data_IF_911544624336
#
_entry.id   IF_911544624336
#
_cell.length_a   1.000
_cell.length_b   1.000
_cell.length_c   1.000
_cell.angle_alpha   90.00
_cell.angle_beta   90.00
_cell.angle_gamma   90.00
#
_symmetry.space_group_name_H-M   'P 1'
#
loop_
_entity.id
_entity.type
_entity.pdbx_description
1 polymer ?
#
# COMPACT_ATOMS: atom_id res chain seq x y z
N UNK A 1 20.86 -23.33 -7.55
CA UNK A 1 20.27 -22.87 -8.16
C UNK A 1 19.30 -21.89 -7.60
N UNK A 2 18.57 -20.91 -7.68
CA UNK A 2 18.21 -20.08 -6.75
C UNK A 2 16.58 -19.88 -7.65
N UNK A 3 15.08 -19.70 -6.74
CA UNK A 3 14.46 -19.25 -6.92
C UNK A 3 14.09 -18.66 -6.66
N UNK A 4 12.99 -17.66 -7.20
CA UNK A 4 12.70 -16.22 -7.09
C UNK A 4 11.10 -16.59 -7.06
N UNK A 5 10.51 -16.24 -6.45
CA UNK A 5 9.35 -16.20 -6.39
C UNK A 5 8.40 -14.56 -5.99
N UNK A 6 7.96 -13.87 -6.90
CA UNK A 6 7.18 -12.63 -6.69
C UNK A 6 5.71 -13.03 -6.20
N UNK A 7 4.93 -11.95 -5.36
CA UNK A 7 4.21 -12.30 -4.75
C UNK A 7 3.40 -10.91 -5.02
N UNK A 8 1.96 -10.81 -5.12
CA UNK A 8 1.39 -9.77 -5.68
C UNK A 8 1.18 -8.84 -3.84
N UNK A 9 1.45 -7.31 -3.99
CA UNK A 9 1.04 -6.60 -2.57
C UNK A 9 -0.06 -6.68 -2.25
N UNK A 10 -1.03 -6.97 -3.17
CA UNK A 10 -2.17 -7.06 -2.21
C UNK A 10 -2.68 -8.38 -1.47
N UNK A 11 -1.95 -9.37 -1.20
CA UNK A 11 -1.87 -10.22 -0.64
C UNK A 11 -1.37 -9.75 1.16
N UNK A 12 -2.18 -9.86 2.49
CA UNK A 12 -2.23 -9.71 3.74
C UNK A 12 -1.01 -10.60 4.58
N UNK A 13 -0.37 -10.56 5.30
CA UNK A 13 0.90 -11.27 5.55
C UNK A 13 0.46 -12.19 6.51
N UNK A 14 -0.57 -12.66 6.37
CA UNK A 14 -0.70 -13.58 7.07
C UNK A 14 -0.90 -15.12 6.19
N UNK A 15 -1.63 -14.35 4.80
CA UNK A 15 -1.60 -15.09 4.00
C UNK A 15 -0.58 -15.23 3.11
N UNK A 16 0.65 -14.68 2.99
CA UNK A 16 1.82 -14.81 2.63
C UNK A 16 2.72 -16.06 3.80
N UNK A 17 2.35 -15.53 5.11
CA UNK A 17 2.89 -16.72 5.91
C UNK A 17 2.62 -17.90 5.50
N UNK A 18 1.21 -18.43 5.20
CA UNK A 18 0.41 -19.74 4.67
C UNK A 18 1.09 -20.19 3.58
N UNK A 19 1.40 -19.22 2.56
CA UNK A 19 1.88 -19.51 1.37
C UNK A 19 3.02 -20.36 1.78
N UNK A 20 4.01 -19.88 2.24
CA UNK A 20 5.56 -20.05 2.54
C UNK A 20 5.46 -21.47 3.13
N UNK A 21 4.67 -21.82 4.08
CA UNK A 21 4.54 -23.18 5.29
C UNK A 21 4.27 -23.95 3.83
N UNK A 22 2.89 -24.11 3.13
CA UNK A 22 2.79 -25.08 2.33
C UNK A 22 3.76 -25.37 1.34
N UNK A 23 5.09 -24.13 0.76
CA UNK A 23 5.68 -24.55 -0.08
C UNK A 23 6.94 -25.33 0.85
N UNK A 24 7.09 -24.71 2.08
CA UNK A 24 8.20 -25.36 2.51
C UNK A 24 7.76 -26.83 3.18
N UNK A 25 6.35 -27.36 3.46
CA UNK A 25 6.20 -28.66 3.46
C UNK A 25 6.20 -29.21 2.61
N UNK A 26 5.83 -28.55 0.39
CA UNK A 26 5.96 -29.54 -0.30
C UNK A 26 7.66 -29.67 -0.51
N UNK A 27 8.64 -28.62 -0.35
CA UNK A 27 10.12 -28.93 -0.62
C UNK A 27 10.54 -30.33 0.56
N UNK A 28 9.97 -30.35 1.78
CA UNK A 28 10.81 -30.94 2.70
C UNK A 28 10.27 -32.52 2.42
N UNK A 29 8.69 -32.82 1.59
CA UNK A 29 7.89 -34.01 1.33
C UNK A 29 9.04 -34.23 -0.72
N UNK A 30 9.17 -33.43 -0.86
CA UNK A 30 10.60 -34.01 -2.10
C UNK A 30 11.80 -34.14 -1.81
N UNK A 31 12.25 -34.02 -0.14
CA UNK A 31 13.39 -34.15 0.16
C UNK A 31 14.57 -33.10 -0.17
N UNK A 32 14.04 -32.07 -0.73
CA UNK A 32 14.42 -30.65 -1.18
C UNK A 32 14.88 -30.14 0.23
N UNK A 33 16.22 -29.87 0.59
CA UNK A 33 16.52 -28.48 1.39
C UNK A 33 16.97 -27.26 1.05
N UNK A 34 15.96 -26.26 0.84
CA UNK A 34 16.18 -24.89 0.85
C UNK A 34 15.82 -23.59 1.69
N UNK A 35 16.79 -22.87 2.33
CA UNK A 35 16.47 -22.05 2.80
C UNK A 35 15.62 -20.68 2.30
N UNK A 36 14.24 -20.34 2.71
CA UNK A 36 13.71 -19.49 2.23
C UNK A 36 14.33 -18.06 2.96
N UNK A 37 14.62 -17.19 2.16
CA UNK A 37 14.80 -15.84 2.87
C UNK A 37 13.89 -14.55 2.06
N UNK A 38 13.39 -13.96 2.54
CA UNK A 38 12.55 -12.82 2.53
C UNK A 38 13.63 -12.00 1.87
N UNK A 39 13.68 -11.74 0.45
CA UNK A 39 14.17 -10.77 -0.09
C UNK A 39 13.72 -9.48 0.46
N UNK A 40 14.11 -8.69 1.56
CA UNK A 40 13.92 -7.23 1.70
C UNK A 40 14.61 -6.68 0.70
N UNK A 41 13.24 -5.99 -0.12
CA UNK A 41 13.61 -4.93 -1.02
C UNK A 41 13.71 -3.78 0.34
N UNK A 42 14.64 -2.53 0.12
CA UNK A 42 14.64 -1.78 0.53
C UNK A 42 13.47 -1.33 0.60
N UNK A 43 12.93 -0.68 2.20
CA UNK A 43 11.31 0.12 2.25
C UNK A 43 11.65 0.91 0.75
N UNK A 44 11.15 0.95 0.05
CA UNK A 44 11.12 2.61 -0.58
C UNK A 44 9.96 3.14 0.32
N UNK A 45 10.76 4.12 0.86
CA UNK A 45 9.31 5.21 1.78
C UNK A 45 8.38 5.67 0.83
N UNK A 46 6.98 4.78 1.10
CA UNK A 46 5.93 5.26 0.34
C UNK A 46 5.76 6.62 -0.10
N UNK A 47 5.86 6.97 -1.57
CA UNK A 47 5.76 8.07 -1.96
C UNK A 47 4.67 9.10 -0.76
N UNK A 48 3.35 8.72 -0.17
CA UNK A 48 2.53 8.83 0.43
C UNK A 48 3.06 9.03 1.94
N UNK A 49 4.22 8.71 2.16
CA UNK A 49 4.52 9.20 3.63
C UNK A 49 5.66 10.70 3.62
N UNK A 50 6.05 11.20 1.93
CA UNK A 50 6.80 12.22 1.28
C UNK A 50 5.99 13.07 1.37
N UNK A 51 4.68 13.33 1.25
CA UNK A 51 3.83 13.83 1.43
C UNK A 51 3.63 15.14 2.16
N UNK A 52 4.03 16.44 2.14
CA UNK A 52 3.63 17.73 2.78
C UNK A 52 2.88 18.07 2.41
N UNK A 53 1.55 18.15 3.07
CA UNK A 53 0.35 17.92 2.42
C UNK A 53 0.39 20.18 2.79
N UNK A 54 0.87 20.56 3.77
CA UNK A 54 1.30 22.09 3.71
C UNK A 54 2.19 22.59 2.68
N UNK A 55 2.58 22.11 2.02
CA UNK A 55 3.85 22.27 0.51
C UNK A 55 2.51 22.45 -0.48
N UNK A 56 1.90 21.29 -0.56
CA UNK A 56 0.56 21.12 -1.62
C UNK A 56 -0.70 22.07 -1.67
N UNK A 57 -1.27 21.99 -0.39
CA UNK A 57 -2.48 22.46 -0.44
C UNK A 57 -2.16 24.01 -0.84
N UNK A 58 -3.27 24.56 -1.51
CA UNK A 58 -3.28 26.11 -1.27
C UNK A 58 -4.43 26.74 -0.90
N UNK A 59 -4.32 27.16 0.06
CA UNK A 59 -5.70 28.16 0.62
C UNK A 59 -6.49 28.86 -0.14
N UNK A 60 -7.62 28.36 -0.44
CA UNK A 60 -8.98 29.30 -1.80
C UNK A 60 -9.28 30.48 -0.79
N UNK A 61 -9.83 30.32 0.49
CA UNK A 61 -10.29 31.19 1.21
C UNK A 61 -11.72 30.45 1.14
N UNK A 62 -11.77 29.88 1.02
CA UNK A 62 -13.32 29.16 0.90
C UNK A 62 -13.72 28.67 2.39
N UNK A 63 -14.92 29.19 3.03
CA UNK A 63 -15.30 28.36 3.80
C UNK A 63 -16.32 27.33 3.62
N UNK A 64 -16.14 26.16 4.68
CA UNK A 64 -16.57 24.84 4.46
C UNK A 64 -16.91 24.64 3.23
N UNK A 65 -16.22 24.14 2.15
CA UNK A 65 -16.81 23.99 1.04
C UNK A 65 -17.74 22.52 0.79
N UNK A 66 -17.95 21.49 1.83
CA UNK A 66 -18.48 20.85 1.79
C UNK A 66 -20.36 21.14 1.94
N UNK A 67 -20.40 21.96 3.00
CA UNK A 67 -21.27 23.17 3.75
C UNK A 67 -22.06 24.22 2.39
N UNK A 68 -21.00 24.81 1.62
CA UNK A 68 -21.20 26.05 1.00
C UNK A 68 -21.05 25.19 -0.33
N UNK A 69 -21.43 24.05 -1.02
CA UNK A 69 -20.84 23.64 -2.29
C UNK A 69 -21.32 24.58 -3.39
N UNK A 70 -22.66 24.31 -2.96
CA UNK A 70 -23.60 25.24 -4.35
C UNK A 70 -22.90 26.25 -4.51
N UNK A 71 -23.25 27.41 -3.05
CA UNK A 71 -22.66 28.54 -3.23
C UNK A 71 -21.55 28.81 -4.30
N UNK A 72 -20.27 27.94 -4.47
CA UNK A 72 -18.97 28.28 -4.54
C UNK A 72 -19.06 27.35 -6.38
N UNK A 73 -20.07 26.32 -6.27
CA UNK A 73 -20.36 26.07 -7.65
C UNK A 73 -21.00 26.83 -8.74
N UNK A 74 -22.25 27.79 -8.15
CA UNK A 74 -23.44 27.52 -8.81
C UNK A 74 -23.58 29.44 -8.76
N UNK A 75 -23.01 30.18 -7.58
CA UNK A 75 -23.72 31.01 -6.68
C UNK A 75 -24.61 31.08 -6.41
N UNK A 76 -25.27 29.97 -5.73
CA UNK A 76 -26.57 30.40 -4.92
C UNK A 76 -26.27 30.63 -3.57
N UNK A 77 -26.96 31.30 -2.16
CA UNK A 77 -26.90 31.69 -1.29
C UNK A 77 -26.33 30.37 -0.77
N UNK A 78 -24.97 31.21 0.51
CA UNK A 78 -24.48 30.58 1.53
C UNK A 78 -25.49 30.29 2.13
N UNK A 79 -25.72 28.90 2.91
CA UNK A 79 -26.43 28.25 4.15
C UNK A 79 -25.78 28.52 5.74
#
# INVERSE_FOLDING_TARGET
MQLTINIPDNLSKEKISLLIKDIEEILIKEGINLEIKPKVSKEKTDPWDEIDFSEIAVDTGIEDFAENHDHYLYGTLKK
#
